data_IF_474019859045
#
_entry.id   IF_474019859045
#
_cell.length_a   1.000
_cell.length_b   1.000
_cell.length_c   1.000
_cell.angle_alpha   90.00
_cell.angle_beta   90.00
_cell.angle_gamma   90.00
#
_symmetry.space_group_name_H-M   'P 1'
#
loop_
_entity.id
_entity.type
_entity.pdbx_description
1 polymer ?
#
# COMPACT_ATOMS: atom_id res chain seq x y z
N UNK A 1 -5.55 -23.00 25.52
CA UNK A 1 -6.88 -22.01 25.16
C UNK A 1 -7.27 -21.88 26.21
N UNK A 2 -7.75 -22.61 27.31
CA UNK A 2 -8.42 -23.09 28.63
C UNK A 2 -8.20 -21.85 29.76
N UNK A 3 -6.35 -21.32 29.88
CA UNK A 3 -5.91 -20.83 30.60
C UNK A 3 -5.81 -18.80 30.51
N UNK A 4 -6.02 -18.49 28.97
CA UNK A 4 -5.93 -17.21 28.38
C UNK A 4 -7.39 -16.65 28.62
N UNK A 5 -8.44 -17.45 28.38
CA UNK A 5 -9.64 -17.12 28.97
C UNK A 5 -10.14 -17.04 30.11
N UNK A 6 -9.58 -17.63 31.00
CA UNK A 6 -9.85 -17.89 32.45
C UNK A 6 -9.01 -16.42 32.85
N UNK A 7 -7.81 -16.22 32.28
CA UNK A 7 -7.57 -14.92 32.99
C UNK A 7 -7.94 -13.48 32.40
N UNK A 8 -8.76 -13.30 31.23
CA UNK A 8 -9.33 -12.54 30.94
C UNK A 8 -10.30 -12.13 31.54
N UNK A 9 -11.21 -13.53 32.04
CA UNK A 9 -12.51 -13.53 32.87
C UNK A 9 -11.77 -12.51 34.09
N UNK A 10 -10.81 -13.11 34.26
CA UNK A 10 -10.51 -12.51 35.86
C UNK A 10 -9.88 -10.80 35.43
N UNK A 11 -9.36 -10.35 35.09
CA UNK A 11 -9.01 -9.61 34.72
C UNK A 11 -9.61 -8.11 34.28
N UNK A 12 -11.12 -8.79 33.65
CA UNK A 12 -12.66 -8.14 33.50
C UNK A 12 -13.37 -8.29 35.12
N UNK A 13 -13.13 -9.17 35.65
CA UNK A 13 -14.01 -9.37 37.48
C UNK A 13 -13.34 -7.82 38.24
N UNK A 14 -11.57 -7.83 37.96
CA UNK A 14 -11.26 -6.95 38.85
C UNK A 14 -11.59 -5.54 38.45
N UNK A 15 -11.80 -5.68 36.88
CA UNK A 15 -12.20 -4.17 36.58
C UNK A 15 -13.86 -3.62 36.80
N UNK A 16 -14.14 -4.81 36.98
CA UNK A 16 -15.82 -4.61 38.09
C UNK A 16 -15.52 -3.81 39.23
N UNK A 17 -14.50 -4.54 40.34
CA UNK A 17 -14.69 -3.76 41.31
C UNK A 17 -14.66 -2.58 40.93
N UNK A 18 -13.70 -2.00 40.56
CA UNK A 18 -13.94 -0.97 40.11
C UNK A 18 -14.38 0.24 39.61
N UNK A 19 -16.06 -0.35 39.48
CA UNK A 19 -16.90 0.84 38.66
C UNK A 19 -17.35 1.59 39.47
N UNK A 20 -17.53 1.76 40.25
CA UNK A 20 -17.97 2.74 41.29
C UNK A 20 -16.96 3.83 42.04
N UNK A 21 -15.68 3.55 41.56
CA UNK A 21 -14.84 4.61 41.95
C UNK A 21 -14.51 5.78 40.65
N UNK A 22 -14.69 6.96 41.71
CA UNK A 22 -14.97 8.22 41.29
C UNK A 22 -13.62 8.45 40.11
N UNK A 23 -11.94 7.72 40.44
CA UNK A 23 -11.45 7.85 39.33
C UNK A 23 -11.40 7.22 38.11
N UNK A 24 -12.70 6.67 37.66
CA UNK A 24 -12.04 5.75 36.40
C UNK A 24 -13.76 5.69 35.74
N UNK A 25 -13.99 6.65 35.40
CA UNK A 25 -15.13 7.63 35.01
C UNK A 25 -15.29 6.56 33.54
N UNK A 26 -14.28 6.57 32.75
CA UNK A 26 -13.47 5.81 31.12
C UNK A 26 -14.48 4.25 31.73
N UNK A 27 -13.97 4.13 32.52
CA UNK A 27 -13.91 2.36 32.81
C UNK A 27 -15.81 2.29 33.05
N UNK A 28 -16.58 3.25 33.82
CA UNK A 28 -17.41 2.89 34.18
C UNK A 28 -18.20 3.11 33.21
N UNK A 29 -17.93 3.98 32.03
CA UNK A 29 -18.81 4.43 30.88
C UNK A 29 -18.80 3.37 29.98
N UNK A 30 -17.64 2.19 29.38
CA UNK A 30 -16.88 1.48 28.89
C UNK A 30 -18.35 0.58 29.55
N UNK A 31 -18.08 -0.20 30.27
CA UNK A 31 -19.29 -1.18 30.72
C UNK A 31 -20.98 -1.03 30.69
N UNK A 32 -20.88 0.47 31.11
CA UNK A 32 -22.36 1.11 30.94
C UNK A 32 -22.51 0.90 29.44
N UNK A 33 -21.86 0.56 27.99
CA UNK A 33 -22.41 0.58 26.85
C UNK A 33 -22.16 -0.88 25.99
N UNK A 34 -20.73 -1.49 26.79
CA UNK A 34 -20.98 -2.63 26.76
C UNK A 34 -22.17 -3.98 26.78
N UNK A 35 -22.91 -3.22 28.01
CA UNK A 35 -24.03 -3.92 28.69
C UNK A 35 -25.35 -3.74 27.91
N UNK A 36 -25.15 -2.09 27.35
CA UNK A 36 -26.45 -1.23 26.72
C UNK A 36 -26.15 -2.43 25.34
N UNK A 37 -25.40 -2.52 25.00
CA UNK A 37 -25.17 -2.89 23.00
C UNK A 37 -25.55 -3.66 23.14
N UNK A 38 -24.53 -4.81 23.84
CA UNK A 38 -24.37 -6.12 23.91
C UNK A 38 -25.18 -7.05 24.15
N UNK A 39 -26.34 -6.52 25.38
CA UNK A 39 -27.19 -7.16 25.69
C UNK A 39 -26.96 -8.55 26.95
N UNK A 40 -26.45 -7.69 27.87
CA UNK A 40 -25.56 -8.80 28.37
C UNK A 40 -25.08 -7.90 29.68
N UNK A 41 -24.74 -8.54 30.90
CA UNK A 41 -25.12 -8.26 32.04
C UNK A 41 -23.89 -8.93 32.86
N UNK A 42 -22.56 -8.51 33.67
CA UNK A 42 -21.33 -9.17 34.40
C UNK A 42 -20.27 -9.64 33.40
N UNK A 43 -19.65 -10.75 33.50
CA UNK A 43 -18.43 -11.22 32.77
C UNK A 43 -18.79 -12.49 32.55
N UNK A 44 -19.52 -13.06 33.50
CA UNK A 44 -19.76 -14.86 33.42
C UNK A 44 -21.44 -14.69 33.34
N UNK A 45 -21.98 -13.92 34.54
CA UNK A 45 -23.49 -13.66 34.87
C UNK A 45 -23.36 -12.04 35.56
N UNK A 46 -24.77 -12.09 35.64
CA UNK A 46 -24.79 -10.84 36.36
C UNK A 46 -24.78 -10.43 37.75
N UNK A 47 -24.52 -12.11 38.32
CA UNK A 47 -24.45 -12.37 39.51
C UNK A 47 -22.70 -11.90 39.95
N UNK A 48 -22.43 -11.10 38.71
CA UNK A 48 -20.84 -10.54 39.17
C UNK A 48 -20.89 -9.58 39.48
N UNK A 49 -21.51 -8.65 39.42
CA UNK A 49 -22.23 -7.52 39.93
C UNK A 49 -22.45 -7.64 41.51
N UNK A 50 -23.01 -8.87 41.68
CA UNK A 50 -23.51 -8.60 43.36
C UNK A 50 -22.11 -8.86 44.04
N UNK A 51 -21.38 -9.32 44.06
CA UNK A 51 -19.61 -9.48 44.04
C UNK A 51 -18.59 -8.27 44.24
N UNK A 52 -19.19 -7.78 43.00
CA UNK A 52 -18.25 -6.23 42.92
C UNK A 52 -18.87 -5.53 43.42
N UNK A 53 -19.81 -5.17 43.71
CA UNK A 53 -20.92 -3.89 44.51
C UNK A 53 -21.23 -4.71 46.06
N UNK A 54 -21.12 -5.73 46.67
CA UNK A 54 -21.52 -6.13 47.78
C UNK A 54 -22.71 -5.82 48.34
N UNK A 55 -23.85 -5.80 46.77
CA UNK A 55 -25.47 -5.66 47.23
C UNK A 55 -25.66 -6.71 46.24
N UNK A 56 -26.75 -6.59 46.38
CA UNK A 56 -27.77 -7.57 45.43
C UNK A 56 -28.62 -6.75 44.21
N UNK A 57 -27.83 -5.59 43.81
CA UNK A 57 -27.90 -5.24 42.51
C UNK A 57 -27.07 -4.96 41.29
N UNK A 58 -27.86 -4.79 40.68
CA UNK A 58 -27.02 -4.45 39.05
C UNK A 58 -26.98 -2.98 38.50
N UNK A 59 -25.63 -2.98 37.73
CA UNK A 59 -26.36 -1.40 36.93
C UNK A 59 -27.38 -1.05 36.17
N UNK A 60 -28.39 0.10 35.69
CA UNK A 60 -29.83 0.37 35.29
C UNK A 60 -29.38 0.22 33.54
N UNK A 61 -28.10 0.02 33.46
CA UNK A 61 -27.87 -0.26 32.03
C UNK A 61 -27.89 -1.97 31.21
N UNK A 62 -28.08 -3.26 32.45
CA UNK A 62 -28.21 -4.43 32.65
C UNK A 62 -29.47 -4.56 32.18
N UNK A 63 -30.95 -3.51 32.22
CA UNK A 63 -31.76 -3.86 32.58
C UNK A 63 -32.59 -4.22 30.95
N UNK A 64 -33.37 -5.14 30.68
CA UNK A 64 -34.06 -5.07 29.60
C UNK A 64 -34.80 -3.64 29.32
N UNK A 65 -35.37 -3.24 29.92
CA UNK A 65 -36.58 -2.10 29.76
C UNK A 65 -35.83 -0.89 30.46
N UNK A 66 -36.16 -0.03 29.86
CA UNK A 66 -35.07 1.27 30.76
C UNK A 66 -35.82 1.96 31.33
N UNK A 67 -35.66 2.15 32.59
CA UNK A 67 -36.73 2.86 33.64
C UNK A 67 -35.01 3.25 34.47
N UNK A 68 -35.51 4.16 35.56
CA UNK A 68 -34.91 4.57 36.39
C UNK A 68 -34.52 3.47 37.82
N UNK A 69 -33.16 3.37 38.23
CA UNK A 69 -33.21 2.39 39.16
C UNK A 69 -34.01 1.14 39.26
N UNK A 70 -33.91 0.84 37.49
CA UNK A 70 -34.38 -0.54 37.29
C UNK A 70 -33.46 -2.04 38.40
N UNK A 71 -32.17 -1.86 38.24
CA UNK A 71 -31.35 -2.69 38.80
C UNK A 71 -30.83 -3.27 40.30
N UNK A 72 -32.22 -2.07 41.21
CA UNK A 72 -32.27 -2.64 42.32
C UNK A 72 -33.88 -3.23 42.64
N UNK A 73 -34.73 -2.90 41.80
CA UNK A 73 -35.63 -4.00 42.03
C UNK A 73 -35.77 -5.33 41.36
N UNK A 74 -36.35 -6.01 42.42
CA UNK A 74 -36.09 -7.38 42.35
C UNK A 74 -36.84 -8.19 41.22
N UNK A 75 -37.49 -7.58 39.99
CA UNK A 75 -38.25 -8.08 38.81
C UNK A 75 -38.10 -9.20 38.03
N UNK A 76 -36.30 -9.60 38.04
CA UNK A 76 -35.55 -10.35 37.40
C UNK A 76 -35.25 -9.97 35.64
N UNK A 77 -35.74 -8.63 35.13
CA UNK A 77 -36.20 -7.98 34.09
C UNK A 77 -34.72 -7.52 33.78
N UNK A 78 -33.73 -8.59 34.24
CA UNK A 78 -32.10 -7.94 33.44
C UNK A 78 -31.95 -9.13 32.32
N UNK A 79 -30.50 -8.53 31.68
CA UNK A 79 -30.03 -9.79 30.94
C UNK A 79 -29.47 -10.55 31.79
N UNK A 80 -29.02 -12.07 31.81
CA UNK A 80 -28.84 -12.92 32.38
C UNK A 80 -27.32 -13.56 31.70
N UNK A 81 -27.28 -13.34 30.72
CA UNK A 81 -26.09 -14.10 30.02
C UNK A 81 -25.07 -13.04 30.22
N UNK A 82 -23.46 -13.59 30.60
CA UNK A 82 -22.36 -12.80 30.55
C UNK A 82 -21.97 -11.94 29.31
N UNK A 83 -21.43 -10.91 29.50
CA UNK A 83 -20.99 -10.11 28.10
C UNK A 83 -19.60 -10.75 27.49
N UNK A 84 -18.82 -11.74 28.43
CA UNK A 84 -17.21 -12.62 27.87
C UNK A 84 -18.12 -13.50 26.86
N UNK A 85 -19.53 -14.29 26.88
CA UNK A 85 -19.62 -15.46 26.12
C UNK A 85 -20.57 -14.81 24.44
N UNK A 86 -20.84 -13.46 25.06
CA UNK A 86 -21.20 -12.47 23.72
C UNK A 86 -20.05 -12.10 23.13
N UNK A 87 -18.87 -11.48 23.93
CA UNK A 87 -17.30 -11.28 22.88
C UNK A 87 -16.98 -12.59 22.40
N UNK A 88 -17.09 -13.58 22.97
CA UNK A 88 -16.60 -14.73 21.87
C UNK A 88 -17.42 -15.37 21.38
N UNK A 89 -18.47 -15.49 21.17
CA UNK A 89 -19.57 -15.02 20.04
C UNK A 89 -18.89 -14.32 18.94
N UNK A 90 -19.37 -13.66 19.12
CA UNK A 90 -19.06 -12.31 17.99
C UNK A 90 -17.63 -12.44 17.62
N UNK A 91 -16.84 -12.78 18.64
CA UNK A 91 -15.02 -13.12 17.75
C UNK A 91 -15.22 -14.51 17.04
N UNK A 92 -16.24 -15.09 17.30
CA UNK A 92 -16.06 -16.97 16.67
C UNK A 92 -16.84 -16.26 15.09
N UNK A 93 -18.16 -16.02 14.93
CA UNK A 93 -18.70 -15.23 14.20
C UNK A 93 -17.70 -14.22 13.07
N UNK A 94 -17.17 -13.41 13.62
CA UNK A 94 -15.76 -12.44 12.39
C UNK A 94 -14.39 -12.70 12.63
N UNK A 95 -14.04 -14.27 13.18
CA UNK A 95 -12.82 -14.69 12.69
C UNK A 95 -12.57 -14.94 11.65
N UNK A 96 -13.07 -15.15 10.41
CA UNK A 96 -12.45 -14.90 9.52
C UNK A 96 -12.61 -13.83 8.79
N UNK A 97 -12.96 -12.44 9.19
CA UNK A 97 -12.58 -11.07 8.60
C UNK A 97 -11.43 -10.72 9.67
N UNK A 98 -11.21 -10.71 10.92
CA UNK A 98 -10.17 -10.75 11.96
C UNK A 98 -8.83 -11.15 11.02
N UNK A 99 -9.38 -12.38 10.77
CA UNK A 99 -7.92 -12.93 10.15
C UNK A 99 -7.54 -12.97 9.14
N UNK A 100 -8.29 -12.40 8.19
CA UNK A 100 -7.94 -11.90 7.06
C UNK A 100 -7.45 -10.54 6.88
N UNK A 101 -7.90 -9.64 8.05
CA UNK A 101 -7.60 -8.45 7.74
C UNK A 101 -5.53 -8.39 8.61
N UNK A 102 -5.38 -9.36 9.38
CA UNK A 102 -4.22 -9.94 10.11
C UNK A 102 -2.93 -10.19 9.08
N UNK A 103 -3.94 -11.46 8.32
CA UNK A 103 -3.18 -11.90 7.41
C UNK A 103 -2.75 -10.75 6.02
N UNK A 104 -3.50 -9.54 5.69
CA UNK A 104 -3.37 -8.96 4.85
C UNK A 104 -2.16 -8.06 5.00
N UNK A 105 -2.17 -7.45 6.34
CA UNK A 105 -0.61 -7.05 6.70
C UNK A 105 0.36 -7.29 6.93
N UNK A 106 0.19 -8.75 7.16
CA UNK A 106 1.18 -9.32 7.47
C UNK A 106 1.92 -9.84 5.83
N UNK A 107 0.69 -10.45 5.08
CA UNK A 107 1.40 -10.01 3.14
C UNK A 107 2.25 -9.08 2.64
N UNK A 108 1.80 -7.26 3.02
CA UNK A 108 2.30 -6.20 2.49
C UNK A 108 3.42 -5.98 3.33
N UNK A 109 3.81 -6.37 4.96
CA UNK A 109 5.05 -6.18 5.10
C UNK A 109 5.78 -7.24 4.53
N UNK A 110 5.79 -8.27 4.69
CA UNK A 110 6.88 -9.24 4.04
C UNK A 110 7.18 -8.93 2.71
N UNK A 111 5.92 -8.64 2.04
CA UNK A 111 6.28 -8.28 0.13
C UNK A 111 7.14 -6.87 -0.02
N UNK A 112 6.76 -5.96 1.23
CA UNK A 112 8.34 -4.51 1.11
C UNK A 112 9.50 -5.31 1.77
N UNK A 113 9.52 -6.15 2.52
CA UNK A 113 10.80 -6.70 3.12
C UNK A 113 11.51 -7.16 1.21
N UNK A 114 10.99 -8.09 1.15
CA UNK A 114 11.07 -8.75 -0.18
C UNK A 114 11.72 -7.37 -1.36
N UNK A 115 10.91 -6.59 -1.29
CA UNK A 115 11.42 -5.65 -2.44
C UNK A 115 12.82 -5.17 -2.04
N UNK A 116 13.11 -4.41 -0.46
CA UNK A 116 14.07 -4.20 -0.12
C UNK A 116 15.18 -5.15 -0.27
N UNK A 117 15.10 -6.37 0.26
CA UNK A 117 15.97 -7.61 -0.28
C UNK A 117 16.43 -7.75 -2.01
N UNK A 118 15.62 -7.78 -2.63
CA UNK A 118 15.78 -7.76 -4.30
C UNK A 118 17.22 -6.75 -4.63
N UNK A 119 16.28 -5.10 -4.11
CA UNK A 119 16.95 -3.99 -4.84
C UNK A 119 18.09 -4.03 -4.03
N UNK A 120 18.27 -4.47 -2.43
CA UNK A 120 20.00 -4.71 -2.17
C UNK A 120 20.60 -5.45 -2.71
N UNK A 121 20.07 -6.69 -2.89
CA UNK A 121 20.73 -7.52 -3.60
C UNK A 121 21.22 -7.15 -5.00
N UNK A 122 20.53 -6.66 -5.65
CA UNK A 122 20.94 -6.46 -7.37
C UNK A 122 21.87 -4.90 -7.05
N UNK A 123 22.07 -3.91 -6.16
CA UNK A 123 22.41 -3.31 -5.73
C UNK A 123 24.28 -3.66 -5.36
N UNK A 124 24.33 -4.71 -4.72
CA UNK A 124 24.99 -5.34 -4.21
C UNK A 124 26.23 -5.53 -5.46
N UNK A 125 25.46 -6.74 -6.28
CA UNK A 125 25.61 -6.77 -7.42
C UNK A 125 26.36 -6.20 -8.74
N UNK A 126 25.58 -4.97 -8.77
CA UNK A 126 26.10 -3.91 -9.78
C UNK A 126 27.75 -3.16 -8.96
N UNK A 127 27.72 -3.16 -8.06
CA UNK A 127 28.57 -2.19 -6.49
C UNK A 127 29.88 -2.86 -7.35
N UNK A 128 30.22 -4.07 -8.02
CA UNK A 128 31.89 -4.74 -8.61
C UNK A 128 31.82 -3.62 -9.71
N UNK A 129 30.80 -3.36 -10.16
CA UNK A 129 31.31 -2.59 -11.74
C UNK A 129 31.38 -0.74 -11.76
N UNK A 130 32.59 -0.70 -11.19
CA UNK A 130 32.98 0.74 -10.78
C UNK A 130 32.59 2.08 -11.51
N UNK A 131 30.93 2.12 -12.23
CA UNK A 131 30.77 3.29 -12.54
C UNK A 131 29.91 4.19 -11.98
N UNK A 132 30.32 5.41 -11.67
CA UNK A 132 29.78 6.33 -11.23
C UNK A 132 28.81 7.45 -12.06
N UNK A 133 27.16 6.95 -11.27
CA UNK A 133 26.20 7.27 -12.31
C UNK A 133 25.77 7.71 -11.00
N UNK A 134 24.55 8.91 -11.04
CA UNK A 134 23.49 9.48 -10.38
C UNK A 134 22.75 8.35 -9.41
N UNK A 135 23.14 8.58 -8.51
CA UNK A 135 22.17 7.43 -6.80
C UNK A 135 20.90 7.53 -7.18
N UNK A 136 20.31 8.21 -7.33
CA UNK A 136 18.62 8.27 -7.43
C UNK A 136 17.93 7.75 -9.09
N UNK A 137 18.70 7.81 -9.90
CA UNK A 137 18.20 7.02 -11.23
C UNK A 137 17.89 5.72 -11.49
N UNK A 138 19.36 4.93 -10.63
CA UNK A 138 19.53 3.45 -10.80
C UNK A 138 17.79 2.76 -10.06
N UNK A 139 17.09 1.64 -11.29
CA UNK A 139 15.58 1.18 -10.47
C UNK A 139 16.48 0.49 -9.44
N UNK A 140 17.25 -0.20 -8.91
CA UNK A 140 17.34 -0.84 -7.80
C UNK A 140 17.00 0.29 -6.74
N UNK A 141 17.57 1.66 -6.76
CA UNK A 141 17.75 2.14 -5.79
C UNK A 141 16.10 2.89 -5.19
N UNK A 142 15.30 3.09 -6.05
CA UNK A 142 13.99 3.51 -6.23
C UNK A 142 13.44 2.58 -5.66
N UNK A 143 13.43 0.93 -5.89
CA UNK A 143 12.73 -0.46 -5.03
C UNK A 143 13.10 0.07 -3.78
N UNK A 144 14.52 0.02 -3.11
CA UNK A 144 14.60 0.08 -2.12
C UNK A 144 13.88 1.25 -1.62
N UNK A 145 14.33 2.52 -1.78
CA UNK A 145 13.58 3.54 -0.89
C UNK A 145 12.02 3.27 -1.16
N UNK A 146 11.19 2.64 -1.89
CA UNK A 146 9.81 2.99 -1.98
C UNK A 146 9.21 1.39 -1.13
N UNK A 147 10.57 0.39 -0.87
CA UNK A 147 10.07 -0.79 -0.26
C UNK A 147 10.44 -0.18 1.60
N UNK A 148 11.48 0.71 1.89
CA UNK A 148 11.56 0.86 3.17
C UNK A 148 10.50 1.88 3.29
N UNK A 149 10.08 3.06 2.65
CA UNK A 149 8.59 3.60 3.52
C UNK A 149 7.81 3.26 3.35
N UNK A 150 7.09 1.75 2.33
CA UNK A 150 5.98 1.22 2.36
C UNK A 150 6.40 0.80 4.03
N UNK A 151 7.36 -0.02 4.55
CA UNK A 151 7.30 -0.81 5.48
C UNK A 151 7.42 0.06 7.07
N UNK A 152 7.81 0.95 7.02
CA UNK A 152 7.74 1.93 7.92
C UNK A 152 6.22 2.69 8.02
N UNK A 153 5.62 2.92 6.63
CA UNK A 153 4.29 3.34 6.51
C UNK A 153 3.14 2.39 7.63
N UNK A 154 3.47 1.13 7.21
CA UNK A 154 2.38 -0.03 7.61
C UNK A 154 3.31 -0.78 9.09
N UNK A 155 4.01 -0.45 9.33
CA UNK A 155 4.62 -1.03 10.53
C UNK A 155 4.27 -0.14 11.69
N UNK A 156 4.56 1.48 11.43
CA UNK A 156 4.11 2.45 11.72
C UNK A 156 2.30 2.25 12.07
N UNK A 157 1.70 2.04 11.38
CA UNK A 157 -0.18 2.39 11.31
C UNK A 157 0.01 1.00 12.18
N UNK A 158 0.04 -0.30 11.82
CA UNK A 158 -0.13 -1.49 13.09
C UNK A 158 0.26 -1.46 14.14
N UNK A 159 1.67 -1.26 14.53
CA UNK A 159 1.85 -0.94 16.18
C UNK A 159 1.25 0.24 17.02
N UNK A 160 0.85 1.55 15.66
CA UNK A 160 0.56 2.16 16.32
C UNK A 160 -1.36 2.18 16.79
N UNK A 161 -1.77 1.54 15.81
CA UNK A 161 -3.44 0.88 16.44
C UNK A 161 -3.10 -0.15 17.40
N UNK A 162 -2.69 -1.43 17.11
CA UNK A 162 -2.29 -2.22 18.72
C UNK A 162 -1.59 -1.76 19.57
N UNK A 163 -1.46 -1.03 19.74
CA UNK A 163 -0.53 -0.47 21.14
C UNK A 163 -1.12 0.96 21.85
N UNK A 164 -2.32 1.02 20.98
CA UNK A 164 -2.82 3.01 21.29
C UNK A 164 -1.94 3.65 21.03
N UNK A 165 -0.77 3.48 20.32
CA UNK A 165 0.32 4.77 20.46
C UNK A 165 -0.05 5.90 19.85
N UNK A 166 -0.01 7.08 20.19
CA UNK A 166 -0.77 8.08 19.68
C UNK A 166 0.76 8.91 18.85
N UNK A 167 1.74 8.74 19.42
CA UNK A 167 2.83 9.23 19.01
C UNK A 167 3.22 8.67 17.11
N UNK A 168 3.13 6.85 16.89
CA UNK A 168 2.87 6.44 16.22
C UNK A 168 2.13 6.66 15.60
N UNK A 169 0.69 6.60 15.66
CA UNK A 169 -0.18 7.00 14.68
C UNK A 169 -0.12 8.65 13.87
N UNK A 170 -0.19 9.21 15.12
CA UNK A 170 0.75 10.65 14.20
C UNK A 170 1.93 10.92 13.13
N UNK A 171 2.80 9.99 12.99
CA UNK A 171 3.84 9.52 12.06
C UNK A 171 2.98 8.40 11.33
N UNK A 172 1.76 7.43 11.18
CA UNK A 172 1.18 6.74 9.59
C UNK A 172 0.52 7.84 9.56
N UNK A 173 -0.37 8.57 9.97
CA UNK A 173 -1.40 9.72 9.91
C UNK A 173 -0.49 11.23 8.59
N UNK A 174 0.49 11.83 9.33
CA UNK A 174 1.44 12.22 9.04
C UNK A 174 2.54 11.93 7.08
N UNK A 175 2.74 10.84 7.31
CA UNK A 175 3.45 10.39 6.13
C UNK A 175 2.46 9.37 4.98
N UNK A 176 1.32 9.23 5.68
CA UNK A 176 0.21 9.30 4.48
C UNK A 176 -0.12 10.56 4.10
N UNK A 177 0.01 11.43 4.63
CA UNK A 177 -0.62 12.51 3.91
C UNK A 177 0.70 13.14 3.04
N UNK A 178 1.69 12.99 3.54
CA UNK A 178 2.72 13.48 2.67
C UNK A 178 3.18 13.11 1.20
N UNK A 179 2.61 11.32 1.42
CA UNK A 179 2.28 10.71 0.59
C UNK A 179 1.41 11.13 -0.79
N UNK A 180 0.26 11.88 -0.20
CA UNK A 180 -1.02 12.41 -0.87
C UNK A 180 -0.54 13.26 -1.75
N UNK A 181 -0.04 14.25 -0.78
CA UNK A 181 0.64 15.39 -1.51
C UNK A 181 1.59 15.39 -2.30
N UNK A 182 2.36 15.23 -2.29
CA UNK A 182 3.55 14.54 -3.39
C UNK A 182 3.14 13.47 -4.76
N UNK A 183 2.05 12.61 -4.66
CA UNK A 183 1.32 12.23 -5.60
C UNK A 183 -0.20 13.27 -6.08
N UNK A 184 -0.07 14.04 -5.45
CA UNK A 184 -1.30 15.18 -6.31
C UNK A 184 -0.37 16.06 -6.77
N UNK A 185 1.12 16.77 -6.41
CA UNK A 185 1.69 17.41 -6.71
C UNK A 185 2.65 17.15 -8.17
N UNK A 186 2.70 15.76 -8.15
CA UNK A 186 3.42 14.89 -9.33
C UNK A 186 1.98 14.71 -10.52
N UNK A 187 0.78 14.81 -9.78
CA UNK A 187 -0.46 14.41 -10.96
C UNK A 187 -0.56 16.39 -11.62
N UNK A 188 -0.29 17.02 -10.58
CA UNK A 188 -0.59 18.35 -11.22
C UNK A 188 0.59 18.75 -12.18
N UNK A 189 1.52 18.90 -11.40
CA UNK A 189 3.05 19.22 -12.75
C UNK A 189 2.58 18.27 -14.23
N UNK A 190 2.37 17.19 -13.90
CA UNK A 190 2.50 15.97 -15.11
C UNK A 190 1.26 16.52 -16.18
N UNK A 191 0.28 17.38 -16.15
CA UNK A 191 -0.73 17.69 -16.46
C UNK A 191 -0.66 19.14 -16.81
N UNK A 192 -0.21 20.12 -16.31
CA UNK A 192 -0.03 21.51 -16.38
C UNK A 192 1.78 21.34 -16.90
N UNK A 193 2.57 21.01 -16.94
CA UNK A 193 3.91 20.60 -17.34
C UNK A 193 4.38 19.35 -18.40
N UNK A 194 3.28 19.15 -19.24
CA UNK A 194 3.36 18.08 -19.78
C UNK A 194 4.39 18.03 -20.79
N UNK A 195 4.59 18.67 -21.40
CA UNK A 195 6.36 18.55 -22.55
C UNK A 195 7.60 19.02 -21.54
N UNK A 196 7.45 19.25 -20.57
CA UNK A 196 8.47 19.49 -19.36
C UNK A 196 8.78 18.05 -18.94
N UNK A 197 7.89 17.58 -18.62
CA UNK A 197 7.36 16.09 -17.99
C UNK A 197 8.02 14.87 -18.95
N UNK A 198 7.40 15.67 -20.42
CA UNK A 198 8.01 14.45 -21.49
C UNK A 198 9.42 14.80 -21.87
N UNK A 199 10.24 15.72 -21.49
CA UNK A 199 11.74 16.09 -21.54
C UNK A 199 12.24 15.50 -20.46
N UNK A 200 11.63 15.59 -19.22
CA UNK A 200 11.95 15.08 -18.29
C UNK A 200 12.42 12.93 -17.82
N UNK A 201 11.41 12.50 -18.56
CA UNK A 201 11.21 11.14 -18.91
C UNK A 201 12.12 10.96 -20.34
N UNK A 202 12.09 11.95 -20.87
CA UNK A 202 13.27 11.94 -21.78
C UNK A 202 14.81 11.71 -21.99
N UNK A 203 15.14 11.88 -20.59
CA UNK A 203 16.18 12.41 -20.48
C UNK A 203 16.38 10.84 -19.65
N UNK A 204 15.53 10.45 -18.89
CA UNK A 204 15.78 8.95 -18.19
C UNK A 204 15.83 8.12 -19.57
N UNK A 205 14.77 7.80 -20.19
CA UNK A 205 14.78 6.92 -21.61
C UNK A 205 16.46 6.95 -22.37
N UNK A 206 16.70 8.57 -22.63
CA UNK A 206 18.08 8.58 -23.31
C UNK A 206 19.57 8.16 -22.81
N UNK A 207 19.00 8.24 -21.21
CA UNK A 207 20.09 7.31 -20.31
C UNK A 207 20.46 5.92 -20.66
N UNK A 208 18.81 5.52 -20.67
CA UNK A 208 18.51 4.13 -20.65
C UNK A 208 19.03 3.09 -21.86
N UNK A 209 19.03 4.01 -23.50
CA UNK A 209 19.65 3.59 -24.46
C UNK A 209 20.33 3.63 -24.66
N UNK A 210 21.64 4.50 -24.27
CA UNK A 210 22.78 4.74 -23.98
C UNK A 210 23.57 3.63 -23.22
N UNK A 211 22.67 3.42 -22.47
CA UNK A 211 23.94 2.30 -21.64
C UNK A 211 23.20 0.71 -21.39
N UNK A 212 22.27 0.74 -22.96
CA UNK A 212 21.08 -0.73 -23.28
C UNK A 212 22.35 -1.68 -22.92
N UNK A 213 23.16 -1.71 -23.42
CA UNK A 213 24.27 -2.74 -23.92
C UNK A 213 25.00 -3.16 -22.10
N UNK A 214 24.70 -2.05 -21.47
CA UNK A 214 25.83 -2.22 -20.58
C UNK A 214 25.52 -2.29 -19.33
N UNK A 215 23.72 -2.10 -18.79
CA UNK A 215 23.22 -2.29 -18.10
C UNK A 215 22.29 -3.92 -18.44
N UNK A 216 22.16 -4.83 -17.76
CA UNK A 216 20.69 -5.65 -18.03
C UNK A 216 19.61 -5.28 -17.74
N UNK A 217 19.62 -4.54 -16.57
CA UNK A 217 18.09 -4.13 -16.03
C UNK A 217 17.66 -3.27 -17.11
N UNK A 218 18.39 -2.10 -17.68
CA UNK A 218 17.86 -0.98 -18.37
C UNK A 218 17.42 -1.91 -19.95
N UNK A 219 18.26 -2.96 -20.33
CA UNK A 219 18.25 -3.09 -21.32
C UNK A 219 16.48 -4.70 -21.28
N UNK A 220 16.25 -5.11 -19.88
CA UNK A 220 15.40 -5.68 -20.12
C UNK A 220 13.72 -4.61 -19.78
N UNK A 221 13.97 -4.07 -18.94
CA UNK A 221 13.21 -2.53 -19.05
C UNK A 221 12.95 -2.40 -20.68
N UNK A 222 14.09 -1.56 -21.35
CA UNK A 222 13.45 -1.23 -22.22
C UNK A 222 12.96 -1.87 -23.24
N UNK A 223 13.20 -3.25 -23.07
CA UNK A 223 13.13 -4.84 -23.81
C UNK A 223 11.72 -4.66 -23.72
N UNK A 224 10.87 -4.86 -22.66
CA UNK A 224 9.81 -4.92 -21.83
C UNK A 224 8.66 -3.79 -22.57
N UNK A 225 9.12 -2.54 -22.50
CA UNK A 225 8.55 -1.56 -22.65
C UNK A 225 7.94 -1.95 -24.12
N UNK A 226 8.96 -1.43 -25.24
CA UNK A 226 9.07 -2.07 -26.50
C UNK A 226 8.02 -2.94 -27.01
N UNK A 227 7.96 -4.15 -26.84
CA UNK A 227 7.28 -5.36 -26.91
C UNK A 227 6.03 -5.46 -26.75
N UNK A 228 5.59 -4.60 -25.42
CA UNK A 228 4.64 -4.30 -24.58
C UNK A 228 3.75 -2.88 -24.81
N UNK A 229 3.96 -1.96 -25.51
CA UNK A 229 3.70 -0.80 -26.00
C UNK A 229 3.61 -0.92 -27.39
N UNK A 230 4.26 -1.91 -28.13
CA UNK A 230 4.61 -1.78 -29.82
C UNK A 230 4.98 -0.55 -30.07
N UNK A 231 6.44 -0.07 -29.31
CA UNK A 231 6.87 0.99 -30.14
C UNK A 231 8.48 0.66 -30.36
N UNK A 232 9.59 1.96 -30.95
CA UNK A 232 10.67 2.03 -30.86
C UNK A 232 11.33 2.78 -30.65
N UNK A 233 12.24 3.12 -29.86
CA UNK A 233 13.05 4.19 -29.10
C UNK A 233 11.78 5.70 -28.67
N UNK A 234 12.49 6.00 -28.00
CA UNK A 234 11.57 7.49 -27.00
C UNK A 234 10.42 8.20 -27.89
N UNK A 235 11.07 8.97 -28.80
CA UNK A 235 10.46 9.94 -29.86
C UNK A 235 9.97 9.04 -31.29
N UNK A 236 11.03 8.39 -31.60
CA UNK A 236 11.50 7.14 -32.66
C UNK A 236 12.29 6.28 -32.91
N UNK A 237 12.50 5.45 -33.55
CA UNK A 237 13.06 4.38 -34.04
C UNK A 237 14.59 4.56 -34.72
N UNK A 238 14.80 5.84 -35.09
CA UNK A 238 16.64 7.01 -34.84
C UNK A 238 16.81 6.77 -33.52
N UNK A 239 16.38 6.91 -32.26
CA UNK A 239 16.95 7.11 -31.10
C UNK A 239 17.95 6.29 -30.96
N UNK A 240 17.89 5.44 -31.06
CA UNK A 240 18.64 3.93 -31.12
C UNK A 240 20.38 4.44 -31.54
N UNK A 241 20.28 5.54 -32.62
CA UNK A 241 21.51 6.22 -32.69
C UNK A 241 22.74 6.43 -31.63
N UNK A 242 22.07 7.14 -30.23
CA UNK A 242 21.88 7.35 -29.23
C UNK A 242 22.94 6.41 -28.68
N UNK A 243 22.95 5.40 -28.72
CA UNK A 243 23.90 3.73 -28.17
C UNK A 243 25.09 3.99 -28.76
N UNK A 244 26.13 3.34 -28.63
CA UNK A 244 27.21 3.24 -29.42
C UNK A 244 27.29 2.18 -30.33
N UNK A 245 26.69 1.09 -30.10
CA UNK A 245 26.73 -0.20 -30.79
C UNK A 245 25.46 0.25 -32.39
N UNK A 246 24.74 0.74 -31.98
CA UNK A 246 23.78 1.13 -33.11
C UNK A 246 23.59 2.38 -34.18
N UNK A 247 24.74 3.43 -33.49
CA UNK A 247 25.06 4.24 -33.97
C UNK A 247 25.27 4.64 -35.35
N UNK A 248 24.47 5.21 -36.18
CA UNK A 248 24.74 5.08 -37.96
C UNK A 248 26.08 5.74 -38.23
N UNK A 249 27.18 6.05 -37.43
CA UNK A 249 28.02 7.18 -37.96
C UNK A 249 28.49 6.11 -39.00
N UNK A 250 29.14 6.24 -39.85
CA UNK A 250 30.02 5.25 -41.03
C UNK A 250 30.95 5.02 -40.49
N UNK A 251 32.14 5.91 -39.57
CA UNK A 251 32.69 4.85 -38.78
C UNK A 251 32.88 4.16 -37.72
N UNK A 252 31.50 3.84 -37.38
CA UNK A 252 31.18 2.83 -36.53
C UNK A 252 31.18 1.06 -36.76
N UNK A 253 32.39 0.65 -36.21
CA UNK A 253 32.96 -0.45 -36.64
C UNK A 253 31.47 -1.96 -36.19
N UNK A 254 30.99 -1.23 -35.07
CA UNK A 254 29.78 -2.65 -34.90
C UNK A 254 28.93 -2.69 -35.84
N UNK A 255 28.28 -4.06 -35.71
CA UNK A 255 28.26 -5.16 -36.53
C UNK A 255 26.02 -4.73 -36.56
N UNK A 256 25.82 -4.13 -35.32
CA UNK A 256 24.90 -3.69 -34.82
C UNK A 256 24.00 -1.97 -35.45
N UNK A 257 25.29 -1.58 -36.38
CA UNK A 257 25.52 -0.18 -36.86
C UNK A 257 24.31 0.03 -37.68
N UNK A 258 23.71 1.56 -37.39
CA UNK A 258 21.90 1.83 -38.08
C UNK A 258 21.05 0.18 -37.92
N UNK A 259 21.27 -0.37 -36.77
CA UNK A 259 20.06 -0.89 -36.36
C UNK A 259 19.52 -0.85 -35.47
N UNK A 260 18.42 -1.32 -34.75
CA UNK A 260 17.52 -1.00 -34.07
C UNK A 260 17.24 -2.73 -33.05
N UNK A 261 17.19 -2.91 -31.73
CA UNK A 261 17.26 -3.56 -30.70
C UNK A 261 15.87 -4.76 -31.41
N UNK A 262 16.28 -6.01 -31.10
CA UNK A 262 14.79 -6.97 -31.44
C UNK A 262 13.96 -6.81 -31.21
N UNK A 263 13.65 -6.10 -29.58
CA UNK A 263 11.93 -5.56 -28.84
C UNK A 263 11.51 -5.11 -29.84
N UNK A 264 11.75 -3.97 -30.81
CA UNK A 264 11.36 -3.21 -31.29
C UNK A 264 10.24 -4.12 -32.81
N UNK A 265 11.01 -5.10 -33.14
CA UNK A 265 10.52 -6.19 -34.26
C UNK A 265 8.83 -6.35 -34.18
N UNK A 266 8.40 -6.22 -35.41
CA UNK A 266 7.28 -6.92 -35.78
C UNK A 266 7.32 -8.44 -35.93
N UNK A 267 5.99 -8.93 -35.34
CA UNK A 267 6.17 -10.60 -35.68
C UNK A 267 5.51 -11.07 -37.26
N UNK A 268 6.68 -11.84 -38.07
CA UNK A 268 5.51 -12.13 -39.02
C UNK A 268 4.55 -12.90 -39.09
N UNK A 269 3.38 -12.31 -39.91
CA UNK A 269 2.28 -12.87 -40.22
C UNK A 269 2.53 -14.34 -40.73
N UNK A 270 1.85 -15.69 -39.80
CA UNK A 270 1.94 -16.64 -39.92
C UNK A 270 3.24 -17.24 -39.09
N UNK A 271 3.75 -16.77 -38.39
CA UNK A 271 5.28 -17.37 -37.98
C UNK A 271 5.13 -16.92 -35.99
N UNK A 272 5.61 -18.26 -35.49
CA UNK A 272 5.37 -17.77 -33.96
C UNK A 272 6.73 -17.08 -33.87
N UNK A 273 7.60 -17.57 -34.41
CA UNK A 273 8.99 -16.91 -34.05
C UNK A 273 9.79 -15.80 -34.45
N UNK A 274 10.08 -14.57 -33.88
CA UNK A 274 10.08 -13.24 -34.03
C UNK A 274 11.54 -13.58 -34.78
N UNK A 275 12.02 -13.15 -35.87
CA UNK A 275 13.11 -12.84 -36.46
C UNK A 275 13.86 -11.51 -36.05
N UNK A 276 14.86 -11.87 -34.94
CA UNK A 276 15.75 -11.20 -34.16
C UNK A 276 16.72 -10.67 -34.95
N UNK A 277 17.20 -10.58 -35.96
CA UNK A 277 17.79 -9.98 -36.70
C UNK A 277 17.53 -8.85 -37.87
N UNK A 278 15.66 -8.54 -37.31
CA UNK A 278 14.42 -7.62 -38.69
C UNK A 278 15.03 -5.80 -38.04
N UNK A 279 16.07 -6.03 -37.18
CA UNK A 279 16.10 -4.62 -36.81
C UNK A 279 17.37 -3.95 -38.06
N UNK A 280 18.40 -4.81 -38.55
CA UNK A 280 19.37 -4.23 -39.24
C UNK A 280 19.04 -3.89 -40.37
N UNK A 281 20.07 -2.53 -40.23
CA UNK A 281 19.66 -1.08 -41.00
C UNK A 281 18.49 -0.38 -40.93
N UNK A 282 17.67 -1.23 -40.16
CA UNK A 282 16.58 -0.32 -40.32
C UNK A 282 16.43 1.20 -40.28
N UNK A 283 17.54 1.90 -39.89
CA UNK A 283 17.60 3.38 -39.12
C UNK A 283 17.90 4.17 -40.52
N UNK A 284 18.19 3.20 -41.48
CA UNK A 284 18.82 4.04 -42.84
C UNK A 284 17.21 3.94 -43.79
N UNK A 285 16.16 3.41 -43.51
CA UNK A 285 15.08 3.34 -44.36
C UNK A 285 14.18 3.97 -44.25
N UNK A 286 13.48 4.45 -44.65
CA UNK A 286 11.91 5.48 -44.55
C UNK A 286 11.27 4.76 -43.57
N UNK A 287 10.43 5.44 -42.77
CA UNK A 287 9.41 4.96 -42.07
C UNK A 287 8.81 4.13 -42.65
N UNK A 288 8.07 4.10 -43.69
CA UNK A 288 7.53 3.36 -44.74
C UNK A 288 7.97 1.92 -44.75
N UNK A 289 9.11 2.10 -44.84
CA UNK A 289 9.56 0.23 -44.76
C UNK A 289 9.75 -0.03 -43.65
N UNK A 290 10.49 0.91 -42.96
CA UNK A 290 10.60 0.29 -41.22
C UNK A 290 9.38 -0.06 -40.61
N UNK A 291 8.01 0.55 -40.59
CA UNK A 291 7.11 0.45 -40.46
C UNK A 291 6.47 -1.17 -41.39
N UNK A 292 6.99 -1.86 -42.21
CA UNK A 292 7.16 -3.68 -42.39
C UNK A 292 7.93 -4.38 -41.81
N UNK A 293 8.84 -4.06 -41.19
CA UNK A 293 10.00 -4.75 -40.20
C UNK A 293 9.71 -4.53 -38.31
N UNK A 294 9.59 -3.54 -38.35
CA UNK A 294 9.46 -3.27 -36.64
C UNK A 294 7.75 -2.17 -36.09
N UNK A 295 7.99 -1.59 -34.99
CA UNK A 295 7.05 -0.54 -34.36
C UNK A 295 7.82 0.83 -34.84
N UNK A 296 8.01 1.27 -36.07
CA UNK A 296 8.81 2.85 -35.95
C UNK A 296 8.56 3.90 -34.56
N UNK A 297 7.15 4.11 -34.60
CA UNK A 297 6.63 5.39 -33.49
C UNK A 297 7.19 4.96 -32.23
N UNK A 298 7.52 6.02 -31.51
CA UNK A 298 8.21 6.42 -30.50
C UNK A 298 7.02 6.13 -29.16
N UNK A 299 8.30 5.59 -27.90
CA UNK A 299 7.20 4.45 -26.98
C UNK A 299 6.72 6.32 -25.78
N UNK A 300 7.09 7.50 -25.86
CA UNK A 300 6.68 8.41 -25.64
C UNK A 300 4.94 8.74 -26.54
N UNK A 301 4.44 8.59 -27.61
CA UNK A 301 3.57 8.75 -28.33
C UNK A 301 2.41 7.75 -28.03
N UNK A 302 3.12 6.67 -28.16
CA UNK A 302 2.11 5.57 -27.76
C UNK A 302 1.59 5.62 -26.35
N UNK A 303 2.56 5.43 -24.96
CA UNK A 303 2.03 5.99 -23.87
C UNK A 303 1.20 6.74 -23.60
N UNK A 304 0.92 8.62 -24.61
CA UNK A 304 -0.20 9.37 -24.66
C UNK A 304 -1.10 8.67 -25.21
N UNK A 305 -1.04 7.92 -26.00
CA UNK A 305 -1.97 7.49 -27.00
C UNK A 305 -2.90 6.19 -25.86
N UNK A 306 -2.15 5.88 -25.31
CA UNK A 306 -2.87 4.78 -24.19
C UNK A 306 -3.03 4.89 -22.69
N UNK A 307 -3.19 6.36 -22.74
CA UNK A 307 -3.68 7.01 -21.24
C UNK A 307 -5.03 7.71 -21.97
N UNK A 308 -4.87 8.16 -23.58
CA UNK A 308 -6.14 8.86 -23.66
C UNK A 308 -7.42 7.75 -24.07
N UNK A 309 -6.50 6.87 -24.32
CA UNK A 309 -7.73 5.75 -24.31
C UNK A 309 -8.37 4.87 -23.44
N UNK A 310 -7.35 4.87 -22.36
CA UNK A 310 -7.65 4.55 -21.11
C UNK A 310 -7.61 5.17 -20.17
N UNK A 311 -8.19 6.08 -19.97
CA UNK A 311 -8.58 7.39 -19.19
C UNK A 311 -9.66 7.04 -18.01
N UNK A 312 -10.30 6.03 -18.33
CA UNK A 312 -11.28 5.67 -17.15
C UNK A 312 -10.29 4.52 -16.40
N UNK A 313 -9.55 3.78 -17.28
CA UNK A 313 -8.83 3.01 -16.45
C UNK A 313 -7.30 3.46 -14.95
N UNK A 314 -6.80 5.21 -15.65
CA UNK A 314 -6.18 5.31 -15.02
C UNK A 314 -6.81 6.36 -14.23
N UNK A 315 -8.09 7.29 -14.37
CA UNK A 315 -9.15 7.41 -12.97
C UNK A 315 -9.29 6.88 -11.88
N UNK A 316 -9.58 5.56 -12.20
CA UNK A 316 -10.06 4.27 -11.05
C UNK A 316 -8.82 3.90 -10.59
N UNK A 317 -8.15 3.86 -11.59
CA UNK A 317 -6.30 3.83 -10.43
C UNK A 317 -5.92 4.85 -9.53
N UNK A 318 -5.91 6.10 -10.15
CA UNK A 318 -5.52 7.45 -9.14
C UNK A 318 -6.90 7.24 -8.14
N UNK A 319 -7.82 7.22 -7.82
CA UNK A 319 -8.62 6.77 -7.47
C UNK A 319 -8.83 5.90 -5.78
N UNK A 320 -8.88 5.09 -6.71
CA UNK A 320 -7.85 3.54 -5.71
C UNK A 320 -6.77 3.89 -5.21
N UNK A 321 -5.80 4.66 -5.49
CA UNK A 321 -4.75 5.09 -4.41
C UNK A 321 -5.30 6.38 -3.55
N UNK A 322 -5.85 7.02 -3.60
CA UNK A 322 -6.24 8.11 -2.86
C UNK A 322 -7.19 8.39 -2.10
N UNK A 323 -8.40 7.38 -2.19
CA UNK A 323 -9.39 7.14 -1.34
C UNK A 323 -8.51 6.26 -0.29
N UNK A 324 -8.25 5.31 -0.18
CA UNK A 324 -7.58 4.38 0.93
C UNK A 324 -6.48 5.55 1.32
N UNK A 325 -5.84 6.28 1.03
CA UNK A 325 -4.99 7.32 2.02
C UNK A 325 -5.63 8.34 3.00
N UNK A 326 -6.63 8.49 2.24
CA UNK A 326 -7.55 9.51 2.70
C UNK A 326 -8.29 8.67 4.10
N UNK A 327 -8.75 8.04 3.56
CA UNK A 327 -9.58 6.67 4.87
C UNK A 327 -8.70 6.55 6.19
N UNK A 328 -7.50 6.42 5.48
CA UNK A 328 -6.47 6.32 6.59
C UNK A 328 -6.15 6.99 7.52
N UNK A 329 -5.93 8.22 7.00
CA UNK A 329 -5.66 9.61 7.53
C UNK A 329 -6.94 9.77 8.59
N UNK A 330 -8.54 9.71 7.86
CA UNK A 330 -9.51 9.91 8.86
C UNK A 330 -9.43 8.68 10.08
N UNK A 331 -9.16 7.61 9.49
CA UNK A 331 -9.47 6.46 10.86
C UNK A 331 -8.41 6.76 12.24
N UNK A 332 -7.03 7.04 11.27
CA UNK A 332 -5.81 7.11 12.46
C UNK A 332 -6.61 8.73 13.51
N UNK A 333 -7.13 9.67 12.78
CA UNK A 333 -7.42 10.98 13.54
C UNK A 333 -8.57 10.46 14.72
N UNK A 334 -9.28 9.82 14.15
CA UNK A 334 -10.98 9.24 15.00
C UNK A 334 -9.95 8.28 16.04
N UNK A 335 -8.84 7.35 16.12
CA UNK A 335 -8.41 6.43 16.89
C UNK A 335 -7.65 7.57 17.91
N UNK A 336 -7.14 8.36 17.28
CA UNK A 336 -6.16 9.01 17.86
C UNK A 336 -6.74 10.27 19.07
N UNK A 337 -8.36 10.95 18.79
CA UNK A 337 -9.04 11.48 19.15
C UNK A 337 -9.74 10.83 20.50
N UNK A 338 -10.53 9.41 20.56
CA UNK A 338 -10.60 8.15 21.22
C UNK A 338 -9.75 7.63 22.15
N UNK A 339 -8.70 7.90 22.09
CA UNK A 339 -7.14 7.56 23.03
C UNK A 339 -7.20 9.21 23.74
N UNK A 340 -6.94 10.07 23.44
CA UNK A 340 -6.64 11.46 23.91
C UNK A 340 -7.83 11.53 24.86
N UNK A 341 -9.23 11.24 24.28
CA UNK A 341 -10.58 11.60 25.32
C UNK A 341 -10.56 10.63 26.92
N UNK A 342 -10.07 9.41 26.10
CA UNK A 342 -9.73 8.18 26.79
C UNK A 342 -8.74 8.56 28.35
N UNK A 343 -6.99 9.65 27.80
CA UNK A 343 -6.52 9.82 28.62
C UNK A 343 -7.14 10.92 29.15
N UNK A 344 -7.62 11.80 28.97
CA UNK A 344 -8.43 12.87 29.68
C UNK A 344 -9.57 12.54 30.62
N UNK A 345 -10.01 11.80 30.46
CA UNK A 345 -11.19 11.19 31.51
C UNK A 345 -10.62 10.48 33.01
N UNK A 346 -9.10 10.14 32.56
CA UNK A 346 -8.18 9.68 33.76
C UNK A 346 -7.86 10.42 34.22
N UNK A 347 -7.56 11.89 34.42
CA UNK A 347 -6.76 12.98 34.79
C UNK A 347 -7.71 14.04 35.49
#
# INVERSE_FOLDING_TARGET
>A
MCTVSENAKQDLKDGLALYNSDNNIGLRNAWNIIQAEWKCCGVIAYTDWHEALKEKVVPDRCCQEHYQNCGQNSTNMFWNRGCFEKVEEWLDDNKHLLGTIGMVILVVQVFSLLIVAIGVYAKVQKATDTVRDTFLIDPAVVLIVVGVVMFFITFCGCIGALRENIRLLKTFSFSLTLVFLTQLSIAILGFFYSDQTRDALGKFVEKAIVHYRDDLDLQNLMDYIQKEFKCCGWNNYTDWSWNLYFNCTHENPSSERCAVPYSCCTPVPGETVINTMCGFGVQTQNYLEANKSIYPVGCADKAVMWIESHLLLVGALALGLALPQIAGVVLSQILIAQIQDEITSEL
#
